data_IF_568196229009
#
_entry.id   IF_568196229009
#
_cell.length_a   1.000
_cell.length_b   1.000
_cell.length_c   1.000
_cell.angle_alpha   90.00
_cell.angle_beta   90.00
_cell.angle_gamma   90.00
#
_symmetry.space_group_name_H-M   'P 1'
#
loop_
_entity.id
_entity.type
_entity.pdbx_description
1 polymer ?
#
# COMPACT_ATOMS: atom_id res chain seq x y z
N UNK A 1 13.73 3.13 16.49
CA UNK A 1 12.89 4.49 15.17
C UNK A 1 12.43 3.01 14.48
N UNK A 2 11.31 3.35 13.78
CA UNK A 2 10.70 2.69 13.15
C UNK A 2 10.78 2.91 11.41
N UNK A 3 11.04 1.74 10.81
CA UNK A 3 11.41 1.93 8.93
C UNK A 3 10.49 2.60 8.77
N UNK A 4 11.01 3.50 7.38
CA UNK A 4 10.26 4.03 6.21
C UNK A 4 9.64 2.47 5.44
N UNK A 5 8.38 2.79 5.18
CA UNK A 5 8.06 1.08 4.42
C UNK A 5 8.21 0.51 2.98
N UNK A 6 8.91 1.52 2.66
CA UNK A 6 9.41 1.15 1.28
C UNK A 6 11.18 0.05 1.65
N UNK A 7 11.65 0.74 3.01
CA UNK A 7 12.71 0.28 2.85
C UNK A 7 12.41 -1.29 3.67
N UNK A 8 11.25 -1.49 4.37
CA UNK A 8 10.60 -2.65 5.02
C UNK A 8 10.26 -3.67 3.65
N UNK A 9 9.40 -3.22 2.52
CA UNK A 9 9.41 -4.41 1.69
C UNK A 9 10.73 -4.29 0.57
N UNK A 10 11.72 -3.53 0.66
CA UNK A 10 12.91 -4.02 -0.28
C UNK A 10 13.60 -5.24 0.51
N UNK A 11 13.57 -4.94 1.92
CA UNK A 11 14.07 -5.37 2.55
C UNK A 11 13.34 -7.27 2.35
N UNK A 12 11.97 -7.28 2.51
CA UNK A 12 10.96 -8.27 2.27
C UNK A 12 11.55 -8.97 0.98
N UNK A 13 11.78 -8.13 0.07
CA UNK A 13 11.86 -8.50 -1.41
C UNK A 13 13.14 -8.85 -1.69
N UNK A 14 14.68 -8.72 -0.77
CA UNK A 14 15.52 -8.94 -1.13
C UNK A 14 15.59 -10.35 -0.33
N UNK A 15 14.89 -11.13 0.60
CA UNK A 15 15.07 -11.89 1.94
C UNK A 15 13.77 -12.07 2.23
N UNK A 16 12.61 -12.84 1.66
CA UNK A 16 11.46 -13.01 2.33
C UNK A 16 11.00 -13.74 3.78
N UNK A 17 12.40 -13.91 4.19
CA UNK A 17 12.16 -14.53 5.84
C UNK A 17 12.07 -13.83 6.45
N UNK A 18 12.58 -12.46 6.19
CA UNK A 18 12.41 -11.43 7.07
C UNK A 18 11.13 -10.50 7.26
N UNK A 19 10.30 -11.01 6.65
CA UNK A 19 8.83 -10.72 6.64
C UNK A 19 8.30 -11.36 7.89
N UNK A 20 8.98 -12.15 8.69
CA UNK A 20 8.72 -12.74 10.36
C UNK A 20 9.07 -11.72 11.30
N UNK A 21 10.24 -10.74 11.11
CA UNK A 21 10.32 -9.78 12.21
C UNK A 21 9.03 -9.06 11.86
N UNK A 22 8.05 -8.67 11.31
CA UNK A 22 7.25 -7.65 10.76
C UNK A 22 6.10 -8.71 11.21
N UNK A 23 5.38 -9.27 11.36
CA UNK A 23 4.24 -9.52 11.67
C UNK A 23 2.96 -8.57 12.52
N UNK A 24 4.25 -8.19 13.22
CA UNK A 24 3.29 -7.33 14.28
C UNK A 24 3.08 -5.94 13.43
N UNK A 25 3.23 -5.26 12.86
CA UNK A 25 3.31 -4.09 11.66
C UNK A 25 1.98 -3.87 11.34
N UNK A 26 1.27 -3.07 11.98
CA UNK A 26 -0.17 -2.87 11.50
C UNK A 26 0.14 -1.65 9.96
N UNK A 27 0.68 -1.17 9.28
CA UNK A 27 0.72 -0.81 8.52
C UNK A 27 1.06 -1.42 7.49
N UNK A 28 2.02 -2.00 7.64
CA UNK A 28 2.50 -3.35 6.07
C UNK A 28 1.39 -4.13 6.11
N UNK A 29 0.57 -4.82 7.46
CA UNK A 29 -0.42 -5.30 7.24
C UNK A 29 -1.58 -4.61 6.36
N UNK A 30 -1.89 -3.49 6.89
CA UNK A 30 -2.94 -2.71 5.64
C UNK A 30 -2.29 -2.42 4.28
N UNK A 31 -1.05 -2.32 4.07
CA UNK A 31 -0.86 -2.30 2.41
C UNK A 31 -0.70 -3.85 2.26
N UNK A 32 -0.66 -4.61 2.53
CA UNK A 32 -0.75 -6.18 2.29
C UNK A 32 -2.55 -6.31 1.91
N UNK A 33 -3.25 -6.15 2.93
CA UNK A 33 -4.84 -6.27 2.46
C UNK A 33 -5.08 -5.59 1.61
N UNK A 34 -4.63 -3.93 1.29
CA UNK A 34 -5.14 -3.31 0.24
C UNK A 34 -4.81 -4.13 -0.67
N UNK A 35 -3.67 -4.05 -1.37
CA UNK A 35 -2.86 -4.54 -2.14
C UNK A 35 -3.23 -6.32 -2.84
N UNK A 36 -3.39 -6.97 -2.05
CA UNK A 36 -3.71 -8.53 -2.13
C UNK A 36 -5.05 -8.89 -2.17
N UNK A 37 -5.78 -8.38 -0.93
CA UNK A 37 -7.07 -8.54 -1.31
C UNK A 37 -8.35 -8.05 -2.50
N UNK A 38 -8.91 -8.83 -3.01
CA UNK A 38 -10.08 -8.22 -4.04
C UNK A 38 -11.04 -7.69 -3.21
N UNK A 39 -11.45 -7.62 -2.03
CA UNK A 39 -12.67 -7.78 -1.83
C UNK A 39 -12.09 -5.73 -0.91
N UNK A 40 -10.98 -5.96 -0.77
CA UNK A 40 -10.31 -4.64 0.23
C UNK A 40 -9.89 -3.71 -1.29
N UNK A 41 -10.01 -3.75 -2.91
CA UNK A 41 -9.32 -3.44 -3.63
C UNK A 41 -10.10 -1.63 -3.65
N UNK A 42 -9.13 -0.70 -3.33
CA UNK A 42 -9.38 0.69 -3.78
C UNK A 42 -10.58 1.07 -4.71
N UNK A 43 -11.71 1.69 -4.65
CA UNK A 43 -12.60 1.77 -5.49
C UNK A 43 -11.99 3.73 -6.58
N UNK A 44 -10.86 3.02 -6.93
CA UNK A 44 -10.51 4.59 -8.06
C UNK A 44 -10.01 3.86 -9.38
N UNK A 45 -10.42 4.98 -9.99
CA UNK A 45 -9.45 4.21 -11.24
C UNK A 45 -8.01 3.31 -11.41
N UNK A 46 -8.11 2.72 -12.53
CA UNK A 46 -7.13 2.14 -12.89
C UNK A 46 -5.53 3.04 -13.16
N UNK A 47 -4.33 2.68 -12.92
CA UNK A 47 -3.51 3.43 -13.45
C UNK A 47 -2.79 4.91 -12.86
N UNK A 48 -2.21 5.35 -13.17
CA UNK A 48 -1.22 6.42 -12.45
C UNK A 48 -2.07 7.61 -12.48
N UNK A 49 -2.71 8.45 -11.56
CA UNK A 49 -3.31 9.77 -12.17
C UNK A 49 -1.85 10.81 -12.22
N UNK A 50 -2.85 11.69 -12.91
CA UNK A 50 -2.19 13.13 -12.94
C UNK A 50 -1.81 13.68 -11.54
N UNK A 51 -0.25 13.73 -11.17
CA UNK A 51 0.11 14.66 -9.95
C UNK A 51 1.71 15.09 -9.83
N UNK A 52 1.51 16.06 -8.94
CA UNK A 52 3.09 16.52 -8.62
C UNK A 52 4.06 15.88 -7.69
N UNK A 53 5.12 15.30 -8.31
CA UNK A 53 5.69 15.18 -7.20
C UNK A 53 6.79 15.94 -6.02
N UNK A 54 6.53 15.21 -4.92
CA UNK A 54 7.29 16.05 -4.03
C UNK A 54 8.42 16.19 -4.09
N UNK A 55 9.01 17.50 -3.83
CA UNK A 55 10.48 17.43 -4.33
C UNK A 55 11.45 17.42 -2.51
N UNK A 56 10.86 16.60 -1.36
CA UNK A 56 11.43 17.31 0.14
C UNK A 56 12.21 15.77 0.11
N UNK A 57 13.01 15.44 0.59
CA UNK A 57 13.84 13.96 1.02
C UNK A 57 12.54 13.35 2.11
N UNK A 58 13.36 12.01 1.82
CA UNK A 58 12.13 11.02 2.84
C UNK A 58 12.34 11.22 3.98
N UNK A 59 11.19 11.62 4.72
CA UNK A 59 10.43 12.03 5.83
C UNK A 59 10.94 13.25 6.42
N UNK A 60 10.50 14.41 5.05
CA UNK A 60 10.66 15.45 5.50
C UNK A 60 9.41 16.30 4.71
N UNK A 61 8.10 15.46 4.16
CA UNK A 61 7.22 15.18 3.01
C UNK A 61 6.11 15.50 3.97
N UNK A 62 5.10 16.37 3.48
CA UNK A 62 4.26 16.61 4.79
C UNK A 62 3.52 15.29 5.02
N UNK A 63 3.13 14.21 4.13
CA UNK A 63 2.52 13.23 4.60
C UNK A 63 3.41 12.14 4.40
N UNK A 64 3.41 11.41 5.36
CA UNK A 64 4.23 10.15 6.05
C UNK A 64 2.88 8.61 5.31
N UNK A 65 3.42 8.10 4.34
CA UNK A 65 2.39 6.48 4.10
C UNK A 65 2.02 5.78 5.26
N UNK A 66 3.07 5.59 6.38
CA UNK A 66 2.70 4.86 7.67
C UNK A 66 1.49 5.17 8.37
N UNK A 67 1.12 6.42 8.33
CA UNK A 67 0.39 7.53 8.85
C UNK A 67 -0.71 7.55 8.20
N UNK A 68 -0.71 7.21 7.41
CA UNK A 68 -1.87 7.25 6.36
C UNK A 68 -2.17 5.93 6.02
N UNK A 69 -1.61 4.56 5.88
CA UNK A 69 -2.33 3.32 6.20
C UNK A 69 -3.96 3.26 6.95
N UNK A 70 -3.71 3.81 7.94
CA UNK A 70 -4.94 3.62 8.67
C UNK A 70 -6.18 4.37 8.49
N UNK A 71 -6.11 5.02 6.90
CA UNK A 71 -7.32 5.79 6.48
C UNK A 71 -7.56 5.43 5.08
N UNK A 72 -6.94 4.52 4.62
CA UNK A 72 -7.29 3.30 3.25
C UNK A 72 -8.52 3.11 2.62
N UNK A 73 -9.34 2.64 4.34
CA UNK A 73 -10.28 2.43 4.06
C UNK A 73 -11.74 3.97 3.11
N UNK A 74 -10.93 5.02 3.40
CA UNK A 74 -11.61 5.85 2.82
C UNK A 74 -11.77 5.97 1.67
N UNK A 75 -11.00 5.55 0.67
CA UNK A 75 -11.22 5.13 -0.86
C UNK A 75 -12.61 4.39 -1.21
N UNK A 76 -12.53 3.15 -0.27
CA UNK A 76 -13.54 2.69 -0.02
C UNK A 76 -14.90 2.95 0.18
N UNK A 77 -15.26 3.92 1.08
CA UNK A 77 -16.59 4.81 1.47
C UNK A 77 -17.25 4.78 0.27
N UNK A 78 -19.11 4.52 0.75
CA UNK A 78 -19.88 4.50 -0.40
C UNK A 78 -20.29 5.92 -0.63
N UNK A 79 -20.11 6.57 0.82
CA UNK A 79 -21.38 7.93 0.99
C UNK A 79 -20.09 9.33 0.17
N UNK A 80 -18.58 9.17 -0.36
CA UNK A 80 -18.02 9.68 -0.80
C UNK A 80 -17.92 9.32 -2.30
N UNK A 81 -18.29 10.61 -3.20
CA UNK A 81 -18.55 10.52 -4.75
C UNK A 81 -16.96 10.01 -5.66
N UNK A 82 -17.31 9.44 -6.73
CA UNK A 82 -15.95 9.32 -7.21
C UNK A 82 -14.78 9.93 -7.22
N UNK A 83 -15.21 11.29 -8.06
CA UNK A 83 -14.47 12.22 -8.04
C UNK A 83 -13.36 13.19 -6.88
N UNK A 84 -14.56 13.09 -5.53
CA UNK A 84 -13.97 13.54 -4.57
C UNK A 84 -12.64 12.05 -3.93
N UNK A 85 -12.88 11.14 -4.08
CA UNK A 85 -11.77 9.85 -3.74
C UNK A 85 -10.46 9.86 -4.60
N UNK A 86 -10.58 10.31 -5.73
CA UNK A 86 -9.87 10.84 -6.81
C UNK A 86 -8.90 12.15 -5.97
N UNK A 87 -9.76 13.10 -6.01
CA UNK A 87 -8.66 14.12 -5.51
C UNK A 87 -8.38 14.21 -3.97
N UNK A 88 -8.93 13.19 -3.36
CA UNK A 88 -8.49 13.20 -2.12
C UNK A 88 -7.02 12.30 -2.25
N UNK A 89 -6.75 10.98 -2.90
CA UNK A 89 -5.66 10.07 -3.72
C UNK A 89 -4.86 11.11 -4.41
N UNK A 90 -5.29 11.94 -5.12
CA UNK A 90 -4.07 12.71 -5.92
C UNK A 90 -3.60 13.76 -4.70
N UNK A 91 -4.33 14.27 -4.04
CA UNK A 91 -3.56 14.96 -2.91
C UNK A 91 -2.41 14.22 -2.04
N UNK A 92 -3.19 13.17 -1.34
CA UNK A 92 -1.82 12.45 -1.14
C UNK A 92 -0.74 12.07 -1.68
N UNK A 93 -0.82 11.82 -3.08
CA UNK A 93 0.40 11.03 -3.75
C UNK A 93 1.49 12.53 -3.93
N UNK A 94 0.88 13.77 -4.04
CA UNK A 94 1.28 14.74 -4.06
C UNK A 94 2.17 15.12 -2.54
N UNK A 95 1.66 14.99 -1.49
CA UNK A 95 1.79 14.98 -0.18
C UNK A 95 3.00 14.14 0.20
N UNK A 96 2.78 12.59 -0.27
CA UNK A 96 3.98 12.05 -0.01
C UNK A 96 5.49 11.81 -0.79
N UNK A 97 6.57 11.27 -0.39
CA UNK A 97 7.48 11.37 -1.16
C UNK A 97 7.61 9.91 -2.30
N UNK A 98 7.63 10.88 -3.42
CA UNK A 98 7.74 9.42 -4.87
C UNK A 98 7.80 8.92 -4.74
N UNK A 99 8.71 7.97 -4.00
CA UNK A 99 8.97 6.20 -4.10
C UNK A 99 7.90 6.20 -3.03
N UNK A 100 6.89 6.84 -2.46
CA UNK A 100 5.74 6.33 -1.23
C UNK A 100 4.27 6.28 -2.14
N UNK A 101 4.67 7.46 -3.00
CA UNK A 101 3.79 7.61 -3.95
C UNK A 101 3.52 6.76 -5.14
N UNK A 102 4.45 6.13 -5.43
CA UNK A 102 4.44 4.81 -6.34
C UNK A 102 3.81 3.98 -5.81
N UNK A 103 4.31 3.50 -4.45
CA UNK A 103 4.42 2.24 -3.63
C UNK A 103 2.48 2.50 -3.74
N UNK A 104 1.71 3.80 -3.10
CA UNK A 104 0.72 4.38 -2.98
C UNK A 104 -0.16 3.54 -4.25
N UNK A 105 -0.10 3.80 -5.49
CA UNK A 105 -0.31 3.55 -6.97
C UNK A 105 -0.21 2.26 -6.95
N UNK A 106 0.94 1.18 -6.54
CA UNK A 106 0.75 0.26 -6.75
C UNK A 106 -0.57 -0.64 -5.69
N UNK A 107 -0.27 -0.07 -4.46
CA UNK A 107 -1.26 -0.40 -3.66
C UNK A 107 -3.01 -0.93 -4.37
N UNK A 108 -2.96 0.73 -4.42
CA UNK A 108 -4.32 1.27 -5.07
C UNK A 108 -4.61 0.20 -6.52
N UNK A 109 -3.99 -0.21 -7.03
CA UNK A 109 -4.12 -0.89 -8.58
C UNK A 109 -3.93 -2.35 -8.60
N UNK A 110 -3.22 -3.13 -7.13
CA UNK A 110 -3.12 -4.70 -6.74
C UNK A 110 -1.85 -4.83 -7.26
N UNK A 111 -1.05 -4.20 -7.81
CA UNK A 111 0.08 -4.31 -8.58
C UNK A 111 1.31 -4.49 -7.72
N UNK A 112 1.36 -4.81 -6.65
CA UNK A 112 2.62 -4.40 -5.48
C UNK A 112 3.52 -5.62 -6.08
N UNK A 113 3.59 -7.01 -6.32
CA UNK A 113 4.33 -7.80 -7.10
C UNK A 113 4.82 -7.38 -8.34
N UNK A 114 4.46 -6.47 -9.18
CA UNK A 114 5.48 -5.49 -9.56
C UNK A 114 6.81 -4.61 -9.50
N UNK A 115 6.32 -4.18 -7.97
CA UNK A 115 7.31 -3.61 -7.52
C UNK A 115 8.85 -4.71 -6.91
N UNK A 116 7.73 -5.44 -5.86
CA UNK A 116 8.40 -6.51 -5.13
C UNK A 116 7.80 -7.61 -5.31
N UNK A 117 8.46 -8.42 -6.69
CA UNK A 117 8.35 -9.70 -7.28
C UNK A 117 8.52 -10.89 -6.34
N UNK A 118 8.89 -10.73 -5.61
CA UNK A 118 8.90 -11.96 -4.47
C UNK A 118 8.27 -12.04 -3.27
N UNK A 119 7.23 -10.43 -2.93
CA UNK A 119 6.30 -10.63 -2.09
C UNK A 119 4.95 -11.01 -2.94
N UNK A 120 4.60 -12.36 -2.58
CA UNK A 120 3.61 -13.12 -3.19
C UNK A 120 2.44 -12.67 -2.42
N UNK A 121 1.35 -13.36 -2.99
CA UNK A 121 -0.23 -13.65 -1.94
C UNK A 121 0.00 -14.73 -1.16
N UNK A 122 1.12 -15.73 -1.91
CA UNK A 122 1.03 -17.22 -1.29
C UNK A 122 1.81 -16.51 -0.32
N UNK A 123 2.98 -15.99 0.33
CA UNK A 123 3.86 -15.47 1.55
C UNK A 123 2.95 -14.89 2.10
N UNK A 124 2.01 -13.82 1.71
CA UNK A 124 1.03 -13.61 2.56
C UNK A 124 0.24 -14.37 3.40
N UNK A 125 -0.48 -14.93 2.76
CA UNK A 125 -1.19 -16.30 3.48
C UNK A 125 -0.30 -16.84 4.48
N UNK A 126 0.34 -17.60 3.73
CA UNK A 126 1.52 -18.26 5.26
C UNK A 126 2.04 -17.32 5.97
N UNK A 127 2.15 -16.16 6.28
CA UNK A 127 2.48 -15.38 7.23
C UNK A 127 1.38 -15.14 8.12
N UNK A 128 -0.17 -15.24 7.66
CA UNK A 128 -1.09 -14.21 8.28
C UNK A 128 -0.88 -13.08 8.01
N UNK A 129 -0.62 -12.24 7.16
CA UNK A 129 -0.40 -11.39 6.92
C UNK A 129 -2.45 -10.88 6.30
N UNK A 130 -2.74 -11.84 5.30
CA UNK A 130 -3.71 -12.10 4.43
C UNK A 130 -4.69 -13.24 4.98
N UNK A 131 -5.96 -13.48 4.75
CA UNK A 131 -6.14 -14.74 5.10
C UNK A 131 -6.50 -14.93 3.36
N UNK A 132 -6.03 -16.70 4.12
CA UNK A 132 -5.90 -17.59 2.86
C UNK A 132 -7.39 -17.65 2.13
N UNK A 133 -7.55 -17.90 0.80
CA UNK A 133 -8.47 -17.37 -0.23
C UNK A 133 -9.10 -19.27 0.42
N UNK A 134 -9.99 -18.88 0.81
CA UNK A 134 -11.01 -20.43 0.84
C UNK A 134 -11.48 -20.80 -0.09
N UNK A 135 -10.95 -21.91 -0.99
CA UNK A 135 -11.76 -21.97 -1.88
C UNK A 135 -13.13 -22.93 -1.23
N UNK A 136 -14.22 -22.22 -1.60
CA UNK A 136 -15.80 -22.61 -1.91
C UNK A 136 -15.33 -23.89 -2.78
N UNK A 137 -15.49 -25.27 -1.93
CA UNK A 137 -15.99 -26.70 -2.52
C UNK A 137 -17.40 -26.02 -3.47
#
# INVERSE_FOLDING_TARGET
>A
MAKFLTEILDEINSDVKKINDYKTDNALRFIFEYAFDEDKKMDLPDGEPPYKQDTAPLGMTPANLRMETKKFYVYNRKDLKPIRKEQLFIGLLEALHPDEAKLMIAIKDQKLHKLYPKITRKLLEGTGFIKEKTKDA
#
